data_IF_909846350391
#
_entry.id   IF_909846350391
#
_cell.length_a   1.000
_cell.length_b   1.000
_cell.length_c   1.000
_cell.angle_alpha   90.00
_cell.angle_beta   90.00
_cell.angle_gamma   90.00
#
_symmetry.space_group_name_H-M   'P 1'
#
loop_
_entity.id
_entity.type
_entity.pdbx_description
1 polymer ?
#
# COMPACT_ATOMS: atom_id res chain seq x y z
N UNK A 1 19.37 4.45 -3.35
CA UNK A 1 18.65 3.33 -3.92
C UNK A 1 17.54 3.35 -3.13
N UNK A 2 16.44 3.26 -4.40
CA UNK A 2 15.01 3.22 -3.14
C UNK A 2 14.95 1.43 -2.55
N UNK A 3 15.48 1.27 -2.95
CA UNK A 3 15.39 -0.41 -1.80
C UNK A 3 16.46 -0.47 -0.90
N UNK A 4 17.59 0.50 -0.21
CA UNK A 4 18.17 0.64 0.52
C UNK A 4 18.18 0.26 2.01
N UNK A 5 16.53 1.10 2.32
CA UNK A 5 16.51 1.06 4.10
C UNK A 5 15.91 -0.59 4.31
N UNK A 6 14.97 -0.92 2.66
CA UNK A 6 14.63 -2.28 2.92
C UNK A 6 15.30 -3.16 3.13
N UNK A 7 16.81 -3.12 2.52
CA UNK A 7 17.54 -3.87 2.39
C UNK A 7 18.63 -4.31 3.80
N UNK A 8 19.00 -2.49 4.27
CA UNK A 8 19.37 -2.76 5.40
C UNK A 8 18.85 -3.13 6.86
N UNK A 9 17.86 -3.18 7.07
CA UNK A 9 16.83 -3.72 8.00
C UNK A 9 17.06 -5.26 7.73
N UNK A 10 17.46 -5.87 7.01
CA UNK A 10 17.16 -7.38 6.80
C UNK A 10 18.12 -8.15 6.72
N UNK A 11 18.30 -9.57 7.28
CA UNK A 11 19.23 -10.38 7.12
C UNK A 11 18.90 -11.67 6.05
N UNK A 12 19.25 -11.28 4.60
CA UNK A 12 18.37 -12.40 3.83
C UNK A 12 19.17 -14.14 4.56
N UNK A 13 19.96 -13.66 5.13
CA UNK A 13 20.35 -15.55 4.91
C UNK A 13 19.28 -16.27 6.14
N UNK A 14 18.17 -14.83 7.12
CA UNK A 14 17.46 -15.50 8.21
C UNK A 14 16.29 -15.49 7.70
N UNK A 15 15.38 -14.68 6.85
CA UNK A 15 14.13 -14.29 5.76
C UNK A 15 14.01 -14.70 5.13
N UNK A 16 13.23 -15.63 4.36
CA UNK A 16 12.56 -15.71 3.11
C UNK A 16 12.24 -14.58 2.71
N UNK A 17 11.96 -13.00 2.77
CA UNK A 17 11.66 -12.05 2.14
C UNK A 17 12.77 -12.16 0.89
N UNK A 18 11.93 -11.73 0.45
CA UNK A 18 12.62 -11.40 -1.44
C UNK A 18 13.48 -10.36 -1.36
N UNK A 19 15.32 -10.42 -1.66
CA UNK A 19 15.79 -9.43 -1.60
C UNK A 19 15.63 -8.48 -2.79
N UNK A 20 15.09 -8.06 -3.39
CA UNK A 20 14.52 -7.40 -4.32
C UNK A 20 15.42 -7.44 -5.64
N UNK A 21 14.72 -7.16 -6.80
CA UNK A 21 15.86 -6.88 -8.06
C UNK A 21 15.71 -5.54 -8.47
N UNK A 22 16.53 -5.22 -9.43
CA UNK A 22 16.02 -3.51 -10.04
C UNK A 22 14.76 -3.80 -10.49
N UNK A 23 13.77 -2.85 -10.60
CA UNK A 23 12.23 -2.79 -10.74
C UNK A 23 11.99 -2.79 -11.81
N UNK A 24 11.40 -3.34 -12.70
CA UNK A 24 10.50 -3.85 -13.70
C UNK A 24 8.78 -3.34 -13.49
N UNK A 25 8.25 -2.46 -13.92
CA UNK A 25 7.06 -1.96 -14.09
C UNK A 25 6.54 -2.40 -15.15
N UNK A 26 5.37 -3.13 -14.63
CA UNK A 26 4.41 -3.86 -15.97
C UNK A 26 3.69 -2.44 -16.49
N UNK A 27 2.99 -2.72 -17.70
CA UNK A 27 2.16 -1.86 -18.25
C UNK A 27 1.05 -1.48 -17.12
N UNK A 28 0.71 -2.09 -16.46
CA UNK A 28 -0.11 -1.75 -14.98
C UNK A 28 0.23 -1.55 -13.67
N UNK A 29 0.10 -0.84 -13.19
CA UNK A 29 0.38 -0.44 -11.55
C UNK A 29 0.03 -1.38 -10.60
N UNK A 30 0.25 -2.09 -10.10
CA UNK A 30 -0.31 -3.28 -8.82
C UNK A 30 -0.18 -2.68 -7.68
N UNK A 31 -1.30 -3.33 -6.83
CA UNK A 31 -1.56 -3.16 -5.40
C UNK A 31 -1.22 -4.23 -4.66
N UNK A 32 -1.21 -4.38 -3.37
CA UNK A 32 -1.32 -5.29 -2.48
C UNK A 32 -1.36 -5.42 -1.27
N UNK A 33 -2.37 -5.22 -0.74
CA UNK A 33 -2.43 -5.72 1.15
C UNK A 33 -1.99 -6.59 1.66
N UNK A 34 -1.52 -6.78 2.23
CA UNK A 34 -0.24 -8.03 3.37
C UNK A 34 -1.44 -7.79 4.70
N UNK A 35 -2.10 -9.12 5.20
CA UNK A 35 -1.93 -9.10 6.69
C UNK A 35 -0.98 -9.39 7.30
N UNK A 36 -0.09 -8.57 8.13
CA UNK A 36 0.76 -9.16 8.81
C UNK A 36 0.59 -9.34 10.72
N UNK A 37 0.75 -10.71 10.88
CA UNK A 37 0.69 -11.03 12.28
C UNK A 37 2.10 -10.83 13.00
N UNK A 38 2.12 -9.40 13.10
CA UNK A 38 3.60 -9.47 13.69
C UNK A 38 3.15 -9.16 15.63
N UNK A 39 3.59 -8.21 15.86
CA UNK A 39 3.87 -8.35 17.49
C UNK A 39 2.41 -7.64 17.49
N UNK A 40 1.96 -6.59 16.35
CA UNK A 40 0.80 -5.97 16.14
C UNK A 40 0.14 -6.20 15.14
N UNK A 41 -1.00 -6.82 14.75
CA UNK A 41 -1.66 -7.26 13.44
C UNK A 41 -1.67 -5.97 13.01
N UNK A 42 -1.56 -6.09 11.48
CA UNK A 42 -1.89 -4.72 10.85
C UNK A 42 -1.86 -5.04 9.37
N UNK A 43 -2.22 -4.27 8.41
CA UNK A 43 -2.23 -4.34 7.23
C UNK A 43 -1.43 -3.63 6.27
N UNK A 44 -0.11 -4.16 5.62
CA UNK A 44 0.60 -3.76 5.20
C UNK A 44 -0.27 -3.40 3.28
N UNK A 45 -0.13 -2.06 3.31
CA UNK A 45 -1.16 -1.46 2.13
C UNK A 45 0.30 -0.87 1.02
N UNK A 46 0.19 -1.46 -0.12
CA UNK A 46 1.71 -1.38 -1.15
C UNK A 46 1.17 -1.03 -2.38
N UNK A 47 1.90 0.48 -3.24
CA UNK A 47 1.21 0.72 -4.41
C UNK A 47 2.25 1.10 -5.51
N UNK A 48 2.31 -0.19 -6.04
CA UNK A 48 4.03 0.01 -7.45
C UNK A 48 3.77 1.17 -7.63
N UNK A 49 4.93 1.67 -7.88
CA UNK A 49 5.19 3.42 -8.37
C UNK A 49 6.74 3.12 -8.44
N UNK A 50 7.17 3.53 -9.93
CA UNK A 50 8.60 4.14 -9.92
C UNK A 50 9.45 2.62 -9.87
N UNK A 51 9.32 1.70 -9.66
CA UNK A 51 10.00 0.24 -9.64
C UNK A 51 9.95 -0.66 -8.37
N UNK A 52 9.26 0.56 -7.93
CA UNK A 52 8.96 -0.45 -6.14
C UNK A 52 7.74 -0.26 -5.60
N UNK A 53 7.25 -0.82 -4.41
CA UNK A 53 6.11 -0.57 -3.64
C UNK A 53 6.20 0.08 -2.96
N UNK A 54 5.70 0.97 -2.84
CA UNK A 54 5.45 2.37 -2.01
C UNK A 54 4.69 1.99 -0.96
N UNK A 55 4.67 1.87 0.70
CA UNK A 55 3.89 1.30 1.73
C UNK A 55 4.02 1.89 2.08
N UNK A 56 2.41 1.66 3.57
CA UNK A 56 1.75 1.98 4.67
C UNK A 56 1.49 0.93 5.41
N UNK A 57 1.65 0.65 6.77
CA UNK A 57 1.35 -0.13 7.68
C UNK A 57 -0.20 0.69 8.53
N UNK A 58 -1.02 -0.41 7.99
CA UNK A 58 -2.11 -0.03 8.46
C UNK A 58 -2.95 -0.23 9.53
N UNK A 59 -2.70 -0.16 10.74
CA UNK A 59 -2.86 -0.77 11.85
C UNK A 59 -4.40 -1.39 11.96
N UNK A 60 -5.72 -1.11 11.37
CA UNK A 60 -7.26 -1.23 11.33
C UNK A 60 -7.18 -1.76 10.23
N UNK A 61 -6.36 -1.81 9.01
CA UNK A 61 -6.84 -2.29 7.67
C UNK A 61 -7.55 -1.08 7.21
N UNK A 62 -7.44 -1.12 5.27
CA UNK A 62 -8.23 -0.69 4.75
C UNK A 62 -10.12 -0.51 5.17
N UNK A 63 -11.11 0.30 4.79
CA UNK A 63 -12.08 0.57 5.17
C UNK A 63 -12.76 0.57 3.52
N UNK A 64 -14.51 -0.40 3.75
CA UNK A 64 -14.77 0.03 2.49
C UNK A 64 -15.83 0.99 2.57
N UNK A 65 -16.19 1.29 3.57
CA UNK A 65 -17.26 2.53 3.91
C UNK A 65 -16.63 3.46 3.59
N UNK A 66 -17.50 4.76 2.65
CA UNK A 66 -17.14 5.50 2.48
C UNK A 66 -16.93 6.54 3.69
N UNK A 67 -15.69 7.08 3.69
CA UNK A 67 -15.85 8.63 4.42
C UNK A 67 -14.87 8.03 5.66
N UNK A 68 -14.84 6.69 6.16
CA UNK A 68 -13.71 6.45 6.75
C UNK A 68 -12.40 6.87 6.52
N UNK A 69 -11.60 6.97 7.84
CA UNK A 69 -10.44 7.37 7.49
C UNK A 69 -9.33 6.24 8.74
N UNK A 70 -8.38 5.64 7.55
CA UNK A 70 -7.76 4.68 8.20
C UNK A 70 -6.26 5.07 8.49
N UNK A 71 -5.81 5.27 9.76
CA UNK A 71 -4.24 5.68 9.81
C UNK A 71 -3.64 4.83 9.01
N UNK A 72 -2.53 4.97 8.14
CA UNK A 72 -1.84 4.72 7.37
C UNK A 72 -0.31 5.13 7.72
N UNK A 73 0.84 4.41 8.08
CA UNK A 73 2.11 4.93 8.56
C UNK A 73 3.16 4.69 7.42
N UNK A 74 3.52 5.61 6.67
CA UNK A 74 3.95 5.62 5.34
C UNK A 74 5.66 4.49 6.11
N UNK A 75 6.24 4.10 5.41
CA UNK A 75 7.14 3.02 6.07
C UNK A 75 8.12 2.83 4.66
N UNK A 76 9.23 2.30 4.30
CA UNK A 76 10.00 2.01 3.56
C UNK A 76 9.79 1.42 2.51
N UNK A 77 10.17 1.69 1.18
CA UNK A 77 9.59 1.05 -0.25
C UNK A 77 10.52 -0.06 -0.29
N UNK A 78 9.33 -0.95 -0.87
CA UNK A 78 9.69 -2.64 -1.12
C UNK A 78 10.11 -3.41 -2.30
N UNK A 79 10.88 -4.18 -2.55
CA UNK A 79 10.26 -5.10 -4.17
C UNK A 79 9.21 -5.13 -4.64
N UNK A 80 9.37 -5.26 -5.39
CA UNK A 80 7.74 -5.51 -6.01
C UNK A 80 7.85 -6.79 -6.08
N UNK A 81 8.72 -7.95 -5.73
CA UNK A 81 8.95 -8.93 -5.72
C UNK A 81 7.75 -9.67 -4.00
N UNK A 82 8.22 -8.40 -3.52
CA UNK A 82 7.56 -8.75 -2.07
C UNK A 82 6.02 -8.58 -1.95
N UNK A 83 5.24 -7.84 -3.29
CA UNK A 83 3.87 -8.41 -3.48
C UNK A 83 3.15 -9.73 -3.27
N UNK A 84 3.73 -10.48 -3.82
CA UNK A 84 3.31 -12.16 -3.67
C UNK A 84 4.21 -12.96 -2.43
N UNK A 85 4.40 -12.00 -1.50
CA UNK A 85 5.33 -13.01 -0.58
C UNK A 85 4.06 -13.21 0.85
N UNK A 86 4.34 -14.64 1.19
CA UNK A 86 3.69 -15.30 2.03
C UNK A 86 4.22 -16.16 2.92
N UNK A 87 4.77 -16.33 4.55
CA UNK A 87 5.76 -16.31 4.81
C UNK A 87 6.15 -16.22 6.53
N UNK A 88 6.50 -16.93 7.09
CA UNK A 88 6.54 -16.39 8.45
C UNK A 88 8.01 -15.71 8.19
N UNK A 89 8.46 -14.75 8.95
CA UNK A 89 9.65 -14.12 9.13
C UNK A 89 9.75 -14.51 11.17
N UNK A 90 11.27 -14.85 10.90
CA UNK A 90 11.48 -15.62 12.19
C UNK A 90 11.44 -14.66 13.50
N UNK A 91 11.53 -15.10 14.36
CA UNK A 91 11.77 -13.54 15.62
C UNK A 91 13.29 -13.33 15.77
N UNK A 92 13.39 -12.10 16.35
CA UNK A 92 14.53 -11.26 16.17
C UNK A 92 15.11 -10.94 14.91
N UNK A 93 14.25 -11.34 13.78
CA UNK A 93 14.16 -10.39 12.56
C UNK A 93 13.03 -9.42 12.47
N UNK A 94 13.48 -7.95 11.68
CA UNK A 94 12.79 -6.67 11.35
C UNK A 94 11.58 -7.52 11.00
N UNK A 95 10.54 -7.03 11.62
CA UNK A 95 8.89 -7.47 11.49
C UNK A 95 8.39 -8.74 11.32
N UNK A 96 8.76 -9.41 12.26
CA UNK A 96 8.97 -10.91 12.74
C UNK A 96 7.23 -11.13 13.35
N UNK A 97 6.49 -12.04 12.23
CA UNK A 97 5.23 -13.12 12.56
C UNK A 97 5.09 -13.36 10.97
N UNK A 98 3.71 -13.58 10.56
CA UNK A 98 2.92 -14.51 9.76
C UNK A 98 2.78 -13.01 8.84
N UNK A 99 2.92 -13.22 7.48
CA UNK A 99 2.41 -12.28 6.58
C UNK A 99 2.06 -13.77 5.23
N UNK A 100 0.56 -12.59 5.18
CA UNK A 100 -0.17 -13.50 3.77
C UNK A 100 -0.91 -12.01 2.97
N UNK A 101 -1.08 -12.41 1.66
CA UNK A 101 -1.91 -11.88 1.03
C UNK A 101 -3.14 -11.51 1.68
N UNK A 102 -3.79 -10.57 1.84
CA UNK A 102 -5.29 -10.13 2.08
C UNK A 102 -5.82 -9.74 0.87
N UNK A 103 -5.47 -9.10 -0.44
CA UNK A 103 -6.16 -8.44 -1.78
C UNK A 103 -4.88 -8.32 -2.69
N UNK A 104 -5.08 -8.04 -3.78
CA UNK A 104 -4.39 -7.74 -4.80
C UNK A 104 -5.15 -7.26 -6.20
N UNK A 105 -4.52 -6.51 -6.75
CA UNK A 105 -5.00 -6.13 -7.95
C UNK A 105 -4.29 -4.91 -8.41
N UNK A 106 -4.92 -4.13 -9.01
CA UNK A 106 -4.81 -3.07 -9.68
C UNK A 106 -5.37 -1.66 -9.93
N UNK A 107 -3.69 -0.63 -9.36
CA UNK A 107 -4.27 0.90 -9.12
C UNK A 107 -4.24 1.26 -9.94
N UNK A 108 -4.78 2.82 -10.33
CA UNK A 108 -5.64 3.45 -11.69
C UNK A 108 -5.29 4.42 -10.72
N UNK A 109 -4.43 5.07 -10.42
CA UNK A 109 -3.78 6.75 -9.83
C UNK A 109 -5.34 8.15 -10.88
N UNK A 110 -5.82 8.68 -10.34
CA UNK A 110 -5.80 10.09 -10.73
C UNK A 110 -5.03 11.39 -11.08
N UNK A 111 -4.66 11.17 -12.27
CA UNK A 111 -3.61 12.56 -12.06
C UNK A 111 -2.35 12.05 -12.03
N UNK A 112 -1.13 12.56 -11.84
CA UNK A 112 0.50 12.06 -11.80
C UNK A 112 0.58 11.73 -10.24
N UNK A 113 0.81 10.41 -10.76
CA UNK A 113 1.11 9.86 -9.29
C UNK A 113 2.35 10.10 -8.44
N UNK A 114 3.19 10.35 -9.69
CA UNK A 114 4.70 11.08 -8.59
C UNK A 114 4.57 12.33 -8.05
N UNK A 115 3.77 13.20 -8.52
CA UNK A 115 3.17 14.55 -7.55
C UNK A 115 2.72 13.99 -6.43
N UNK A 116 1.27 13.62 -7.13
CA UNK A 116 0.57 13.35 -5.59
C UNK A 116 1.36 12.62 -4.55
N UNK A 117 2.47 11.66 -5.13
CA UNK A 117 3.08 10.73 -3.63
C UNK A 117 3.97 12.02 -3.27
N UNK A 118 4.45 12.16 -4.31
CA UNK A 118 5.55 13.88 -3.58
C UNK A 118 5.09 15.09 -2.57
N UNK A 119 3.79 15.02 -3.06
CA UNK A 119 3.01 16.29 -2.44
C UNK A 119 2.14 15.78 -0.95
N UNK A 120 2.11 14.11 -1.18
CA UNK A 120 1.31 13.66 0.55
C UNK A 120 0.01 13.48 -0.10
N UNK A 121 -0.59 13.76 -1.11
CA UNK A 121 -2.32 13.67 -1.49
C UNK A 121 -2.14 13.09 -3.14
N UNK A 122 -2.35 11.79 -2.98
CA UNK A 122 -3.05 10.62 -3.79
C UNK A 122 -4.55 10.24 -3.81
N UNK A 123 -4.75 10.22 -5.15
CA UNK A 123 -6.39 10.14 -5.23
C UNK A 123 -6.29 8.79 -6.44
N UNK A 124 -7.05 7.69 -6.22
CA UNK A 124 -6.52 6.54 -7.24
C UNK A 124 -8.15 5.55 -7.15
N UNK A 125 -8.81 4.30 -7.66
CA UNK A 125 -9.16 3.59 -8.32
C UNK A 125 -7.91 2.42 -7.86
N UNK A 126 -8.99 1.24 -6.72
CA UNK A 126 -8.32 0.43 -6.67
C UNK A 126 -9.25 -1.05 -7.27
N UNK A 127 -8.86 -2.06 -8.19
CA UNK A 127 -9.76 -3.34 -8.64
C UNK A 127 -8.62 -4.30 -7.75
N UNK A 128 -9.39 -4.52 -6.68
CA UNK A 128 -8.89 -5.79 -6.29
C UNK A 128 -10.02 -6.55 -5.84
N UNK A 129 -9.93 -8.00 -4.97
CA UNK A 129 -11.05 -8.51 -4.90
C UNK A 129 -11.66 -7.90 -3.96
N UNK A 130 -10.92 -7.71 -2.92
CA UNK A 130 -12.25 -6.80 -1.77
C UNK A 130 -12.10 -5.76 -2.04
N UNK A 131 -11.10 -5.38 -1.89
CA UNK A 131 -11.04 -3.25 -2.16
C UNK A 131 -10.82 -3.02 -3.98
N UNK A 132 -12.11 -2.09 -3.88
CA UNK A 132 -13.14 -1.91 -5.34
C UNK A 132 -13.42 -0.54 -5.12
N UNK A 133 -12.92 0.66 -6.05
CA UNK A 133 -13.38 2.02 -6.55
C UNK A 133 -12.59 2.48 -5.52
N UNK A 134 -13.27 3.98 -5.20
CA UNK A 134 -12.04 5.23 -5.11
C UNK A 134 -11.96 5.01 -3.84
N UNK A 135 -10.50 5.35 -3.54
CA UNK A 135 -9.78 6.12 -2.50
C UNK A 135 -8.83 7.00 -2.93
N UNK A 136 -8.31 7.87 -1.39
CA UNK A 136 -7.45 8.88 -1.27
C UNK A 136 -6.02 8.42 -0.08
N UNK A 137 -4.87 8.56 -0.54
CA UNK A 137 -3.90 8.68 0.56
C UNK A 137 -3.70 10.32 0.85
N UNK A 138 -3.42 10.38 2.13
CA UNK A 138 -3.80 12.15 2.22
C UNK A 138 -2.24 12.16 3.78
N UNK A 139 -1.23 13.04 3.83
CA UNK A 139 -0.04 13.07 4.80
C UNK A 139 -0.51 13.96 5.50
N UNK A 140 -0.88 13.52 6.70
CA UNK A 140 -1.15 14.39 7.80
C UNK A 140 -0.33 15.36 8.87
N UNK A 141 0.89 15.09 8.93
CA UNK A 141 1.67 15.02 9.48
C UNK A 141 2.98 14.37 9.60
N UNK A 142 3.82 14.25 10.70
CA UNK A 142 4.98 13.54 10.84
C UNK A 142 5.62 14.11 10.15
N UNK A 143 5.84 14.38 8.53
CA UNK A 143 6.82 15.04 8.03
C UNK A 143 7.90 16.06 7.91
N UNK A 144 7.27 17.01 9.28
CA UNK A 144 8.19 17.96 9.76
C UNK A 144 9.10 17.22 10.64
N UNK A 145 8.51 16.23 11.44
CA UNK A 145 9.58 16.13 12.79
C UNK A 145 9.84 14.96 12.73
N UNK A 146 11.10 15.00 12.63
CA UNK A 146 12.26 13.96 11.95
C UNK A 146 11.88 12.47 13.37
N UNK A 147 11.79 12.54 14.13
CA UNK A 147 11.07 11.49 14.98
C UNK A 147 10.32 10.67 15.13
N UNK A 148 9.15 11.20 14.30
CA UNK A 148 8.07 10.60 14.31
C UNK A 148 7.45 10.39 13.06
N UNK A 149 6.75 9.27 13.04
CA UNK A 149 6.32 8.24 11.97
C UNK A 149 5.61 9.26 10.92
N UNK A 150 5.86 8.83 9.58
CA UNK A 150 5.01 9.72 8.74
C UNK A 150 4.03 9.09 8.49
N UNK A 151 2.90 10.01 8.66
CA UNK A 151 1.42 9.64 9.20
C UNK A 151 0.78 10.28 7.69
N UNK A 152 -0.13 9.25 7.30
CA UNK A 152 -0.60 9.42 6.31
C UNK A 152 -2.35 9.00 6.37
N UNK A 153 -3.39 9.35 5.93
CA UNK A 153 -4.66 8.53 5.77
C UNK A 153 -5.18 8.03 4.82
N UNK A 154 -5.87 6.89 5.08
CA UNK A 154 -6.12 6.25 3.90
C UNK A 154 -7.36 6.16 4.29
N UNK A 155 -8.00 6.38 2.88
CA UNK A 155 -9.49 7.06 3.01
C UNK A 155 -10.47 6.50 1.78
N UNK A 156 -11.39 5.42 2.55
CA UNK A 156 -12.21 5.51 1.77
C UNK A 156 -13.26 6.15 0.76
N UNK A 157 -13.36 6.76 -0.59
CA UNK A 157 -13.84 7.60 -1.39
C UNK A 157 -15.18 7.21 -1.59
N UNK A 158 -15.94 8.16 -2.06
CA UNK A 158 -17.46 7.66 -2.60
C UNK A 158 -16.92 7.18 -3.65
N UNK A 159 -17.44 6.79 -4.33
CA UNK A 159 -17.79 5.80 -5.79
C UNK A 159 -18.06 6.49 -6.76
N UNK A 160 -17.33 7.38 -8.07
CA UNK A 160 -18.06 7.97 -9.30
C UNK A 160 -19.43 7.34 -9.08
N UNK A 161 -20.84 8.02 -9.32
CA UNK A 161 -21.78 7.13 -9.53
C UNK A 161 -21.33 6.66 -11.60
N UNK A 162 -21.81 5.54 -11.57
CA UNK A 162 -22.02 4.82 -12.81
C UNK A 162 -22.25 5.43 -14.24
N UNK A 163 -21.56 6.14 -14.98
CA UNK A 163 -21.90 7.04 -16.36
C UNK A 163 -23.49 6.60 -16.72
N UNK A 164 -23.63 6.21 -15.82
CA UNK A 164 -24.02 6.19 -16.22
C UNK A 164 -24.25 5.46 -17.00
N UNK A 165 -24.22 4.98 -16.81
CA UNK A 165 -23.87 4.65 -17.24
C UNK A 165 -24.26 4.67 -17.30
N UNK A 166 -24.47 5.02 -17.37
CA UNK A 166 -24.87 4.85 -16.88
C UNK A 166 -25.30 5.08 -16.79
N UNK A 167 -25.97 5.28 -16.69
CA UNK A 167 -25.96 5.15 -16.03
C UNK A 167 -26.87 4.91 -15.95
N UNK A 168 -27.51 4.72 -16.36
CA UNK A 168 -27.20 4.45 -15.81
C UNK A 168 -28.20 3.89 -15.73
N UNK A 169 -27.71 3.38 -15.92
CA UNK A 169 -28.17 3.26 -15.58
C UNK A 169 -28.44 3.08 -14.95
N UNK A 170 -28.84 3.03 -15.02
CA UNK A 170 -29.19 2.57 -14.33
C UNK A 170 -30.23 2.74 -13.93
N UNK A 171 -30.32 2.77 -14.36
CA UNK A 171 -30.53 2.98 -13.60
C UNK A 171 -31.45 2.63 -13.69
N UNK A 172 -31.23 2.64 -13.60
CA UNK A 172 -31.82 2.10 -13.33
C UNK A 172 -31.67 2.10 -13.70
#
# INVERSE_FOLDING_TARGET
>A
MPLDTYRRKRDFAQTSEPRGRRGRGGARLTFVVQKHAARRLHYDFRLELDGVLKSWAVPKGPSLSPGDKRLAVHVEDHPIEYGTFEGTIPEGQYGAGTVKVWDRGVWIPQGDAREGYAKGRLSFTLKGKRLRGGFSLVRIGGGAAKERADNWLLIKTRDAAPARMGRRQRAR
#
